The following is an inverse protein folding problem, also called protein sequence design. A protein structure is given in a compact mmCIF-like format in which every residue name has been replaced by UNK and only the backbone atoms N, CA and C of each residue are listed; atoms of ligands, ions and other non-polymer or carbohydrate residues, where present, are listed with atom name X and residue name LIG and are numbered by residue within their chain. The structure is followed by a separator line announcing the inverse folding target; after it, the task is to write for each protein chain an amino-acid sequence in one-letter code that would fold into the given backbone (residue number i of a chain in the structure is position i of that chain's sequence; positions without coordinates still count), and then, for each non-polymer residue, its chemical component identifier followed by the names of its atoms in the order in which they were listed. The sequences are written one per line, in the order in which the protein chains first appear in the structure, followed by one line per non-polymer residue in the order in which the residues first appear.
data_IF_858291375799
#
_entry.id   IF_858291375799
#
_cell.length_a   1.000
_cell.length_b   1.000
_cell.length_c   1.000
_cell.angle_alpha   90.00
_cell.angle_beta   90.00
_cell.angle_gamma   90.00
#
_symmetry.space_group_name_H-M   'P 1'
#
loop_
_entity.id
_entity.type
_entity.pdbx_description
1 polymer ?
#
# COMPACT_ATOMS: atom_id res chain seq x y z
N UNK A 1 15.88 22.42 5.29
CA UNK A 1 15.67 22.12 4.06
C UNK A 1 14.84 23.51 3.46
N UNK A 2 15.44 23.72 1.96
CA UNK A 2 14.28 24.43 1.86
C UNK A 2 12.97 23.66 1.12
N UNK A 3 11.88 24.93 1.11
CA UNK A 3 10.37 24.20 0.02
C UNK A 3 10.93 23.60 -0.94
N UNK A 4 10.93 22.62 -1.22
CA UNK A 4 10.95 21.72 -2.72
C UNK A 4 9.86 20.97 -2.56
N UNK A 5 8.57 21.34 -2.52
CA UNK A 5 7.42 20.71 -3.39
C UNK A 5 7.53 19.97 -4.35
N UNK A 6 7.15 18.94 -4.03
CA UNK A 6 6.25 17.85 -5.75
C UNK A 6 5.59 18.75 -6.72
N UNK A 7 6.18 18.65 -7.89
CA UNK A 7 5.58 19.57 -8.92
C UNK A 7 4.70 18.34 -9.75
N UNK A 8 5.07 17.29 -9.84
CA UNK A 8 4.60 15.91 -10.56
C UNK A 8 3.98 14.89 -9.97
N UNK A 9 2.99 14.97 -9.39
CA UNK A 9 2.34 14.11 -8.08
C UNK A 9 2.01 12.94 -8.64
N UNK A 10 2.20 11.84 -7.99
CA UNK A 10 0.80 10.73 -8.55
C UNK A 10 0.11 10.45 -7.39
N UNK A 11 -1.05 9.57 -7.68
CA UNK A 11 -2.20 9.59 -6.65
C UNK A 11 -1.93 7.65 -6.48
N UNK A 12 -1.92 7.58 -5.10
CA UNK A 12 -2.45 5.97 -5.55
C UNK A 12 -3.59 5.70 -4.52
N UNK A 13 -4.45 4.84 -4.83
CA UNK A 13 -5.84 4.95 -4.51
C UNK A 13 -5.64 3.27 -3.81
N UNK A 14 -5.46 2.77 -2.76
CA UNK A 14 -5.87 1.80 -1.18
C UNK A 14 -7.47 1.78 -1.15
N UNK A 15 -7.38 0.24 -1.85
CA UNK A 15 -9.40 0.45 -2.39
C UNK A 15 -10.06 -0.43 -1.45
N UNK A 16 -9.93 -0.93 -0.57
CA UNK A 16 -9.97 -2.08 0.03
C UNK A 16 -9.79 -2.16 1.80
N UNK A 17 -8.17 -2.44 1.52
CA UNK A 17 -7.59 -3.29 2.69
C UNK A 17 -7.84 -4.60 3.13
N UNK A 18 -7.08 -4.88 4.39
CA UNK A 18 -7.46 -5.83 5.17
C UNK A 18 -8.09 -5.85 6.44
N UNK A 19 -8.33 -4.65 6.96
CA UNK A 19 -8.50 -4.13 8.17
C UNK A 19 -10.38 -4.74 8.27
N UNK A 20 -10.98 -4.26 9.63
CA UNK A 20 -12.00 -4.57 9.88
C UNK A 20 -12.60 -3.79 9.96
N UNK A 21 -12.48 -2.75 9.34
CA UNK A 21 -13.26 -1.26 8.89
C UNK A 21 -14.39 -1.86 8.12
N UNK A 22 -14.46 -2.79 7.05
CA UNK A 22 -15.46 -2.89 5.97
C UNK A 22 -16.44 -3.14 6.20
N UNK A 23 -16.87 -3.77 7.53
CA UNK A 23 -18.52 -3.53 8.19
C UNK A 23 -18.99 -2.47 8.56
N UNK A 24 -18.35 -1.48 8.36
CA UNK A 24 -18.50 0.11 9.05
C UNK A 24 -19.34 0.73 7.90
N UNK A 25 -18.94 0.60 6.38
CA UNK A 25 -19.22 1.34 5.18
C UNK A 25 -19.66 0.35 4.28
N UNK A 26 -20.72 0.61 3.63
CA UNK A 26 -21.32 -0.19 2.70
C UNK A 26 -20.29 -0.03 1.23
N UNK A 27 -19.33 1.02 1.16
CA UNK A 27 -18.78 1.15 0.05
C UNK A 27 -17.70 0.98 -0.15
N UNK A 28 -17.16 -0.21 0.96
CA UNK A 28 -15.65 -0.60 1.30
C UNK A 28 -15.97 -2.34 0.23
N UNK A 29 -15.24 -2.19 -1.08
CA UNK A 29 -15.22 -3.07 -1.98
C UNK A 29 -15.07 -4.75 -1.53
N UNK A 30 -15.63 -5.55 -1.51
CA UNK A 30 -15.51 -7.39 -1.26
C UNK A 30 -15.14 -8.14 -2.19
N UNK A 31 -16.11 -8.19 -2.93
CA UNK A 31 -15.64 -9.19 -4.19
C UNK A 31 -14.84 -8.25 -4.78
N UNK A 32 -14.38 -9.17 -5.80
CA UNK A 32 -13.12 -9.02 -6.95
C UNK A 32 -13.63 -8.84 -7.88
N UNK A 33 -14.89 -8.33 -8.24
CA UNK A 33 -15.79 -7.76 -8.95
C UNK A 33 -16.22 -5.94 -8.52
N UNK A 34 -16.47 -5.96 -7.03
CA UNK A 34 -16.37 -4.76 -6.52
C UNK A 34 -15.56 -4.10 -6.38
N UNK A 35 -14.28 -4.89 -6.33
CA UNK A 35 -13.04 -4.09 -6.03
C UNK A 35 -12.09 -3.57 -7.40
N UNK A 36 -12.26 -3.94 -8.15
CA UNK A 36 -12.18 -3.94 -9.89
C UNK A 36 -12.80 -2.63 -10.02
N UNK A 37 -13.86 -2.61 -9.77
CA UNK A 37 -15.43 -1.47 -10.03
C UNK A 37 -14.33 -0.57 -9.35
N UNK A 38 -14.27 -0.48 -8.30
CA UNK A 38 -13.42 0.62 -7.22
C UNK A 38 -12.61 1.56 -7.52
N UNK A 39 -11.60 0.28 -8.18
CA UNK A 39 -10.22 0.51 -8.79
C UNK A 39 -10.64 1.12 -9.87
N UNK A 40 -10.63 1.08 -10.86
CA UNK A 40 -11.44 1.76 -12.00
C UNK A 40 -11.85 3.13 -11.91
N UNK A 41 -13.11 2.72 -10.91
CA UNK A 41 -13.50 4.33 -10.90
C UNK A 41 -12.97 5.12 -10.26
N UNK A 42 -12.29 5.10 -9.41
CA UNK A 42 -10.45 5.89 -8.56
C UNK A 42 -9.43 6.29 -9.86
N UNK A 43 -9.57 5.16 -10.60
CA UNK A 43 -8.64 5.96 -11.97
C UNK A 43 -9.11 6.71 -12.78
N UNK A 44 -10.23 7.08 -13.16
CA UNK A 44 -11.13 7.70 -13.56
C UNK A 44 -10.98 9.35 -13.00
N UNK A 45 -10.72 8.96 -11.62
CA UNK A 45 -11.16 10.02 -10.71
C UNK A 45 -9.73 10.53 -10.99
N UNK A 46 -8.75 10.29 -10.93
CA UNK A 46 -7.07 10.86 -11.47
C UNK A 46 -6.56 10.26 -10.56
N UNK A 47 -6.57 8.90 -9.82
CA UNK A 47 -5.71 7.52 -9.35
C UNK A 47 -4.60 6.98 -10.37
N UNK A 48 -3.06 7.48 -10.43
CA UNK A 48 -2.38 6.76 -11.32
C UNK A 48 -1.97 5.40 -10.80
N UNK A 49 -2.24 4.51 -9.79
CA UNK A 49 -1.75 3.29 -8.99
C UNK A 49 -3.02 3.06 -8.52
N UNK A 50 -3.07 2.15 -8.36
CA UNK A 50 -4.79 1.35 -7.91
C UNK A 50 -3.60 0.10 -6.20
N UNK A 51 -4.20 0.47 -5.80
CA UNK A 51 -3.14 -0.24 -4.47
C UNK A 51 -4.35 -1.65 -4.13
N UNK A 52 -4.63 -2.91 -4.23
CA UNK A 52 -5.25 -3.70 -3.80
C UNK A 52 -4.73 -5.13 -3.38
N UNK A 53 -6.17 -5.24 -2.15
CA UNK A 53 -6.24 -6.37 -1.55
C UNK A 53 -7.38 -7.68 -1.86
N UNK A 54 -7.28 -8.42 -1.50
CA UNK A 54 -9.02 -9.08 -2.01
C UNK A 54 -9.08 -9.64 -1.04
N UNK A 55 -10.73 -9.55 -0.50
CA UNK A 55 -11.50 -10.42 0.56
C UNK A 55 -12.36 -11.57 0.44
N UNK A 56 -12.80 -12.28 1.01
CA UNK A 56 -13.58 -13.09 0.86
C UNK A 56 -15.33 -12.35 0.40
N UNK A 57 -15.76 -12.81 -0.34
CA UNK A 57 -16.66 -12.14 -0.91
C UNK A 57 -18.15 -12.09 -0.08
N UNK A 58 -18.03 -12.83 0.32
CA UNK A 58 -19.57 -12.88 1.63
C UNK A 58 -19.25 -12.60 2.98
N UNK A 59 -18.34 -12.69 3.63
CA UNK A 59 -17.71 -11.94 4.64
C UNK A 59 -16.91 -10.59 4.88
N UNK A 60 -16.43 -10.30 4.03
CA UNK A 60 -15.67 -9.62 3.83
C UNK A 60 -14.37 -9.57 4.38
N UNK A 61 -13.88 -10.87 5.12
CA UNK A 61 -12.78 -11.43 6.01
C UNK A 61 -11.17 -11.44 5.06
N UNK A 62 -10.19 -10.59 5.38
CA UNK A 62 -8.98 -10.80 4.25
C UNK A 62 -8.93 -11.89 3.85
N UNK A 63 -8.19 -12.31 2.86
CA UNK A 63 -8.32 -13.26 2.41
C UNK A 63 -6.94 -13.05 0.91
N UNK A 64 -6.06 -14.05 1.52
CA UNK A 64 -4.97 -13.94 0.42
C UNK A 64 -5.06 -15.38 -1.28
N UNK A 65 -6.08 -15.38 -1.06
CA UNK A 65 -6.20 -16.55 -2.06
C UNK A 65 -5.90 -16.21 -3.80
N UNK A 66 -4.94 -17.13 -4.43
CA UNK A 66 -3.91 -16.18 -5.64
C UNK A 66 -5.53 -16.38 -6.58
N UNK A 67 -6.60 -17.23 -6.83
CA UNK A 67 -7.76 -17.01 -7.86
C UNK A 67 -8.39 -15.35 -7.48
N UNK A 68 -8.48 -15.24 -6.09
CA UNK A 68 -8.95 -13.99 -5.95
C UNK A 68 -8.31 -12.70 -6.52
N UNK A 69 -6.92 -12.84 -6.38
CA UNK A 69 -6.30 -11.73 -7.26
C UNK A 69 -6.11 -11.92 -8.61
N UNK A 70 -6.07 -12.89 -9.12
CA UNK A 70 -6.27 -13.40 -10.38
C UNK A 70 -7.73 -12.59 -11.21
N UNK A 71 -8.65 -12.79 -10.73
CA UNK A 71 -9.83 -12.52 -11.22
C UNK A 71 -10.07 -10.72 -10.86
N UNK A 72 -9.42 -10.17 -10.08
CA UNK A 72 -9.40 -8.36 -9.77
C UNK A 72 -8.51 -7.99 -10.84
N UNK A 73 -7.51 -8.47 -10.92
CA UNK A 73 -6.13 -8.16 -12.00
C UNK A 73 -6.75 -8.14 -13.58
N UNK A 74 -7.52 -9.54 -13.67
CA UNK A 74 -8.30 -9.73 -15.16
C UNK A 74 -8.93 -8.52 -15.40
N UNK A 75 -10.01 -8.08 -14.26
CA UNK A 75 -11.15 -7.38 -14.48
C UNK A 75 -10.52 -5.86 -14.42
N UNK A 76 -9.41 -5.55 -13.90
CA UNK A 76 -8.87 -4.17 -14.06
C UNK A 76 -7.62 -4.05 -15.50
N UNK A 77 -7.13 -5.28 -16.06
CA UNK A 77 -6.56 -4.95 -16.95
C UNK A 77 -7.30 -5.08 -18.28
N UNK A 78 -8.95 -5.77 -18.46
CA UNK A 78 -9.76 -5.80 -19.25
C UNK A 78 -10.11 -4.23 -19.35
N UNK A 79 -10.62 -3.22 -18.58
CA UNK A 79 -10.72 -1.77 -18.47
C UNK A 79 -10.06 -1.08 -19.20
N UNK A 80 -11.00 -0.32 -19.93
CA UNK A 80 -10.62 0.93 -21.12
C UNK A 80 -9.83 1.74 -20.07
N UNK A 81 -9.98 1.88 -19.02
CA UNK A 81 -9.58 3.05 -18.46
C UNK A 81 -8.38 2.51 -17.60
N UNK A 82 -6.75 2.86 -18.22
CA UNK A 82 -5.69 2.25 -17.66
C UNK A 82 -5.17 2.75 -16.24
N UNK A 83 -4.44 1.90 -15.44
CA UNK A 83 -3.83 1.93 -14.04
C UNK A 83 -2.69 1.37 -14.03
N UNK A 84 -2.12 1.60 -13.14
CA UNK A 84 -0.89 0.87 -12.60
C UNK A 84 -1.12 -0.05 -11.55
N UNK A 85 -0.85 -1.13 -11.45
CA UNK A 85 -1.89 -2.41 -10.59
C UNK A 85 -0.74 -2.67 -9.58
N UNK A 86 -1.26 -2.27 -8.03
CA UNK A 86 -0.28 -2.27 -6.97
C UNK A 86 -1.03 -3.82 -6.47
N UNK A 87 -0.28 -4.94 -6.03
CA UNK A 87 -1.02 -6.05 -4.84
C UNK A 87 -0.05 -5.87 -4.06
N UNK A 88 -0.91 -6.18 -2.65
CA UNK A 88 -0.37 -6.28 -1.67
C UNK A 88 0.30 -7.82 -1.12
N UNK A 89 1.37 -7.54 -0.83
CA UNK A 89 2.34 -8.87 -0.28
C UNK A 89 2.18 -9.02 1.39
N UNK A 90 1.50 -7.67 2.22
CA UNK A 90 1.61 -7.78 3.24
C UNK A 90 1.10 -8.80 4.41
N UNK A 91 -0.01 -9.49 3.58
CA UNK A 91 -0.66 -11.07 3.82
C UNK A 91 -0.02 -11.64 4.49
N UNK A 92 -0.39 -13.18 5.08
CA UNK A 92 0.67 -13.76 5.75
C UNK A 92 1.76 -13.72 6.71
N UNK A 93 2.07 -12.77 7.37
CA UNK A 93 2.90 -12.17 8.30
C UNK A 93 2.17 -11.99 9.61
N UNK A 94 0.79 -12.64 9.86
CA UNK A 94 0.24 -12.28 10.68
C UNK A 94 0.42 -12.82 12.23
N UNK A 95 0.82 -12.82 13.27
CA UNK A 95 1.46 -13.06 14.26
C UNK A 95 0.31 -12.75 15.47
N UNK A 96 -0.27 -13.58 16.43
CA UNK A 96 -1.44 -13.41 17.62
C UNK A 96 -0.91 -13.90 18.50
N UNK A 97 -0.10 -13.69 19.42
CA UNK A 97 0.18 -14.52 20.73
C UNK A 97 -1.18 -14.70 21.65
N UNK A 98 -1.23 -16.05 22.30
CA UNK A 98 -1.80 -16.21 23.59
C UNK A 98 -2.10 -15.30 24.49
N UNK A 99 -2.54 -15.65 25.45
CA UNK A 99 -3.29 -14.67 26.68
C UNK A 99 -1.87 -14.05 27.86
N UNK A 100 -1.51 -12.85 28.28
CA UNK A 100 -0.71 -12.07 29.10
C UNK A 100 -0.05 -13.78 29.65
N UNK A 101 -0.46 -14.01 30.69
CA UNK A 101 0.01 -15.19 31.57
C UNK A 101 0.01 -16.36 31.13
N UNK A 102 0.13 -16.20 29.58
CA UNK A 102 0.60 -17.81 28.85
C UNK A 102 0.85 -17.89 27.20
N UNK A 103 1.47 -16.61 26.87
CA UNK A 103 1.63 -16.12 25.53
C UNK A 103 1.84 -17.74 24.22
N UNK A 104 2.10 -18.30 24.62
CA UNK A 104 2.41 -19.50 24.19
C UNK A 104 1.52 -20.75 24.38
N UNK A 105 0.83 -21.70 23.29
CA UNK A 105 1.14 -21.39 22.01
C UNK A 105 0.45 -20.17 21.64
N UNK A 106 0.86 -19.77 20.24
CA UNK A 106 0.08 -18.43 19.18
C UNK A 106 -1.50 -19.07 19.52
N UNK A 107 -2.23 -18.02 19.07
CA UNK A 107 -3.58 -17.54 18.89
C UNK A 107 -4.16 -18.68 17.87
N UNK A 108 -4.56 -19.73 17.25
CA UNK A 108 -4.76 -20.26 16.28
C UNK A 108 -5.73 -19.55 15.15
N UNK A 109 -6.65 -18.63 15.85
CA UNK A 109 -7.71 -17.82 15.18
C UNK A 109 -7.26 -17.01 14.29
N UNK A 110 -5.87 -16.10 15.00
CA UNK A 110 -5.82 -14.84 14.16
C UNK A 110 -4.46 -14.97 13.95
N UNK A 111 -3.64 -15.93 14.20
CA UNK A 111 -2.66 -15.94 13.38
C UNK A 111 -2.32 -16.92 12.02
N UNK A 112 -2.02 -16.04 11.20
CA UNK A 112 -1.50 -16.18 9.63
C UNK A 112 0.00 -15.84 9.13
N UNK A 113 0.69 -16.97 9.22
CA UNK A 113 2.37 -17.42 9.48
C UNK A 113 2.66 -17.86 8.04
N UNK A 114 2.49 -17.32 6.79
CA UNK A 114 3.19 -18.21 5.56
C UNK A 114 4.81 -17.92 4.70
N UNK A 115 5.01 -19.00 4.30
CA UNK A 115 6.26 -18.80 3.95
C UNK A 115 6.51 -17.67 2.49
N UNK A 116 7.62 -17.26 2.36
CA UNK A 116 8.09 -15.99 1.28
C UNK A 116 7.45 -16.64 0.15
N UNK A 117 7.87 -17.82 -0.23
CA UNK A 117 6.84 -18.20 -1.68
C UNK A 117 5.68 -18.64 -1.59
N UNK A 118 4.90 -18.39 -0.48
CA UNK A 118 3.40 -18.50 -0.13
C UNK A 118 2.86 -17.35 -0.82
N UNK A 119 3.61 -16.45 0.11
CA UNK A 119 3.35 -14.94 0.14
C UNK A 119 3.27 -14.08 -0.90
N UNK A 120 4.16 -14.37 -1.34
CA UNK A 120 4.49 -13.64 -3.14
C UNK A 120 4.06 -14.74 -4.24
N UNK A 121 3.22 -15.46 -3.87
CA UNK A 121 2.75 -16.50 -5.07
C UNK A 121 1.53 -16.06 -6.11
N UNK A 122 0.74 -14.78 -5.69
CA UNK A 122 -0.01 -14.40 -5.97
C UNK A 122 0.37 -12.93 -7.10
N UNK A 123 2.00 -12.77 -6.61
CA UNK A 123 2.70 -11.21 -7.50
C UNK A 123 3.14 -12.38 -8.73
N UNK A 124 3.25 -13.72 -8.62
CA UNK A 124 4.52 -14.52 -9.28
C UNK A 124 3.17 -14.45 -10.70
N UNK A 125 2.04 -14.96 -10.01
CA UNK A 125 0.63 -15.42 -11.24
C UNK A 125 0.14 -14.67 -11.82
N UNK A 126 0.25 -12.96 -11.03
CA UNK A 126 -0.53 -11.83 -11.93
C UNK A 126 0.71 -11.14 -12.05
N UNK A 127 1.16 -10.89 -11.66
CA UNK A 127 3.01 -10.37 -12.58
C UNK A 127 1.91 -8.43 -12.60
N UNK A 128 1.54 -8.50 -11.02
CA UNK A 128 1.60 -6.64 -11.16
C UNK A 128 2.99 -5.71 -11.46
N UNK A 129 2.60 -4.82 -11.85
CA UNK A 129 3.67 -3.77 -11.55
C UNK A 129 4.82 -3.43 -10.38
N UNK A 130 3.92 -3.21 -9.65
CA UNK A 130 4.24 -2.90 -8.07
C UNK A 130 3.65 -3.94 -7.45
N UNK A 131 4.10 -4.44 -5.96
CA UNK A 131 3.55 -4.82 -4.99
C UNK A 131 4.42 -4.12 -3.76
N UNK A 132 3.22 -4.75 -2.15
CA UNK A 132 4.17 -3.95 -1.47
C UNK A 132 4.82 -4.92 -0.64
N UNK A 133 5.58 -4.16 0.19
CA UNK A 133 6.56 -5.08 1.04
C UNK A 133 6.58 -3.97 2.34
N UNK A 134 5.94 -4.69 3.32
CA UNK A 134 5.98 -4.17 4.77
C UNK A 134 7.50 -3.89 5.55
N UNK A 135 8.18 -3.70 5.52
CA UNK A 135 9.38 -3.41 5.85
C UNK A 135 10.28 -3.97 7.16
N UNK A 136 9.48 -4.75 7.91
CA UNK A 136 9.82 -4.47 9.36
C UNK A 136 8.71 -5.20 9.99
N UNK A 137 8.53 -5.68 11.21
CA UNK A 137 8.18 -6.19 12.39
C UNK A 137 8.13 -5.01 13.07
N UNK A 138 6.36 -5.21 13.77
CA UNK A 138 6.09 -4.39 14.99
C UNK A 138 4.92 -4.56 15.31
N UNK A 139 4.16 -4.42 16.82
CA UNK A 139 2.95 -4.23 17.45
C UNK A 139 2.09 -3.67 15.59
N UNK A 140 0.62 -4.26 15.60
CA UNK A 140 0.37 -3.50 14.84
C UNK A 140 -1.34 -3.74 15.21
N UNK A 141 -1.92 -2.87 15.01
CA UNK A 141 -3.18 -2.38 15.56
C UNK A 141 -3.38 -2.86 17.40
N UNK A 142 -4.78 -3.65 17.67
CA UNK A 142 -5.12 -3.87 18.94
C UNK A 142 -4.81 -5.15 19.47
N UNK A 143 -4.81 -5.70 20.60
CA UNK A 143 -4.21 -6.40 21.09
C UNK A 143 -2.94 -7.40 20.92
N UNK A 144 -2.84 -8.79 20.80
CA UNK A 144 -1.73 -9.67 21.15
C UNK A 144 -1.00 -9.27 19.30
N UNK A 145 -1.45 -8.50 18.51
CA UNK A 145 -0.83 -8.92 17.45
C UNK A 145 0.43 -8.29 16.62
N UNK A 146 1.23 -8.54 16.40
CA UNK A 146 2.15 -9.00 15.57
C UNK A 146 2.27 -8.83 14.30
N UNK A 147 2.70 -7.82 13.98
CA UNK A 147 2.96 -7.94 11.87
C UNK A 147 4.62 -8.55 11.83
N UNK A 148 4.40 -9.51 11.52
CA UNK A 148 5.56 -10.22 12.14
C UNK A 148 6.41 -10.12 9.78
N UNK A 149 7.83 -9.45 9.87
CA UNK A 149 8.35 -9.52 8.87
C UNK A 149 9.96 -9.48 8.98
N UNK A 150 10.51 -10.76 9.46
CA UNK A 150 11.87 -10.71 9.96
C UNK A 150 12.81 -10.09 8.60
N UNK A 151 13.96 -9.88 9.11
CA UNK A 151 15.55 -9.71 7.84
C UNK A 151 15.44 -10.97 6.54
N UNK A 152 14.98 -12.23 7.36
CA UNK A 152 15.21 -12.93 6.49
C UNK A 152 14.10 -13.21 5.80
N UNK A 153 12.68 -13.03 6.08
CA UNK A 153 11.92 -12.72 5.45
C UNK A 153 11.66 -12.16 4.09
N UNK A 154 12.19 -10.91 4.62
CA UNK A 154 12.71 -9.48 3.62
C UNK A 154 13.13 -9.49 2.72
N UNK A 155 14.13 -10.67 2.93
CA UNK A 155 15.41 -11.11 2.31
C UNK A 155 14.56 -11.94 0.65
N UNK A 156 14.38 -12.98 1.31
CA UNK A 156 13.75 -14.24 0.32
C UNK A 156 12.80 -13.32 -0.22
N UNK A 157 11.61 -12.27 0.46
CA UNK A 157 10.34 -11.72 -0.61
C UNK A 157 10.54 -10.94 -1.41
N UNK A 158 11.81 -9.82 -0.99
CA UNK A 158 12.44 -8.84 -2.01
C UNK A 158 13.05 -9.43 -3.01
N UNK A 159 13.79 -10.33 -2.58
CA UNK A 159 14.67 -11.11 -3.90
C UNK A 159 13.81 -11.58 -4.85
N UNK A 160 12.97 -12.28 -4.44
CA UNK A 160 12.09 -12.94 -4.97
C UNK A 160 11.10 -12.29 -6.35
N UNK A 161 10.56 -11.33 -5.32
CA UNK A 161 9.76 -9.70 -6.37
C UNK A 161 11.01 -9.03 -7.44
N UNK A 162 12.47 -8.64 -6.99
CA UNK A 162 12.96 -8.53 -8.07
C UNK A 162 13.28 -9.58 -9.08
N UNK A 163 13.63 -10.60 -8.91
CA UNK A 163 13.37 -11.54 -9.75
C UNK A 163 12.58 -11.59 -10.63
N UNK A 164 11.07 -11.39 -10.15
CA UNK A 164 10.18 -10.81 -11.23
C UNK A 164 10.04 -9.62 -12.15
N UNK A 165 10.60 -9.07 -11.70
CA UNK A 165 10.54 -8.06 -12.31
C UNK A 165 9.50 -7.08 -11.98
N UNK A 166 9.16 -7.33 -10.86
CA UNK A 166 8.05 -6.54 -10.01
C UNK A 166 8.10 -5.28 -8.58
N UNK A 167 8.39 -4.52 -9.17
CA UNK A 167 8.86 -3.20 -8.04
C UNK A 167 8.03 -3.07 -6.71
N UNK A 168 9.45 -3.65 -5.67
CA UNK A 168 8.35 -3.24 -4.40
C UNK A 168 7.86 -1.78 -3.67
N UNK A 169 7.02 -1.83 -3.53
CA UNK A 169 6.81 -0.45 -2.63
C UNK A 169 7.04 -0.68 -1.20
N UNK A 170 8.25 -0.26 -0.81
CA UNK A 170 8.48 -0.91 0.51
C UNK A 170 7.86 0.02 1.11
N UNK A 171 6.26 -0.23 2.58
CA UNK A 171 6.01 0.30 3.00
C UNK A 171 6.73 0.21 4.44
N UNK A 172 7.29 1.43 4.89
CA UNK A 172 7.77 1.89 6.11
C UNK A 172 7.20 2.76 7.27
N UNK A 173 6.51 1.83 8.46
CA UNK A 173 6.08 2.32 9.60
C UNK A 173 7.24 3.22 10.51
N UNK A 174 8.01 2.82 10.30
CA UNK A 174 9.28 3.58 11.34
C UNK A 174 10.65 3.56 10.73
N UNK A 175 11.31 4.75 10.96
CA UNK A 175 12.87 4.63 10.87
C UNK A 175 13.70 3.96 10.59
N UNK A 176 13.17 2.97 11.38
CA UNK A 176 13.93 1.49 11.45
C UNK A 176 13.84 0.59 10.04
N UNK A 177 12.71 0.67 9.56
CA UNK A 177 12.21 0.00 8.31
C UNK A 177 13.09 1.00 7.11
N UNK A 178 13.34 1.94 6.95
CA UNK A 178 13.91 2.99 6.35
C UNK A 178 15.39 2.31 6.17
N UNK A 179 16.26 2.33 7.42
CA UNK A 179 16.82 1.76 7.52
C UNK A 179 17.64 0.35 6.93
N UNK A 180 16.82 -0.44 7.47
CA UNK A 180 16.81 -2.17 7.08
C UNK A 180 16.72 -1.60 4.92
N UNK A 181 15.62 -1.17 4.48
CA UNK A 181 15.00 -1.10 3.36
C UNK A 181 16.77 -0.81 2.69
N UNK A 182 17.81 0.63 3.23
CA UNK A 182 19.05 0.77 2.39
C UNK A 182 19.42 -0.46 2.72
N UNK A 183 20.22 -0.99 3.54
CA UNK A 183 20.51 -2.56 3.62
C UNK A 183 20.18 -3.49 2.80
N UNK A 184 18.77 -3.81 2.11
CA UNK A 184 18.35 -4.75 1.06
C UNK A 184 18.75 -4.07 -0.23
N UNK A 185 18.56 -2.69 -0.21
CA UNK A 185 19.29 -2.20 -1.79
C UNK A 185 20.55 -2.14 -1.98
N UNK A 186 21.36 -1.72 -0.88
CA UNK A 186 23.04 -2.15 -0.60
C UNK A 186 23.56 -3.68 -0.95
N UNK A 187 23.03 -4.00 -0.44
CA UNK A 187 22.62 -5.89 -0.54
C UNK A 187 22.63 -6.37 -1.87
N UNK A 188 21.63 -5.99 -2.60
CA UNK A 188 21.60 -6.43 -4.20
C UNK A 188 20.02 -7.16 -4.31
N UNK A 189 19.79 -7.45 -3.23
CA UNK A 189 18.04 -8.02 -2.64
C UNK A 189 17.26 -7.10 -2.96
N UNK A 190 16.84 -5.61 -3.18
CA UNK A 190 16.38 -4.80 -3.96
C UNK A 190 17.34 -3.93 -4.77
N UNK A 191 16.43 -3.63 -6.06
CA UNK A 191 16.55 -2.92 -6.52
C UNK A 191 17.08 -1.24 -6.61
N UNK A 192 17.95 -0.59 -6.74
CA UNK A 192 18.18 1.07 -6.90
C UNK A 192 17.00 1.25 -7.24
N UNK A 193 17.13 3.24 -6.85
CA UNK A 193 15.49 3.81 -7.02
C UNK A 193 14.47 3.44 -6.54
N UNK A 194 14.46 2.54 -5.44
CA UNK A 194 13.23 2.03 -4.58
C UNK A 194 12.08 3.00 -4.70
N UNK A 195 10.85 2.39 -4.56
CA UNK A 195 9.65 3.25 -4.38
C UNK A 195 9.32 3.17 -2.73
N UNK A 196 8.95 3.93 -2.03
CA UNK A 196 8.91 3.58 -0.38
C UNK A 196 7.41 4.49 -0.04
N UNK A 197 6.69 4.06 0.53
CA UNK A 197 5.45 4.26 1.42
C UNK A 197 5.67 4.57 2.95
N UNK A 198 5.90 5.73 2.81
CA UNK A 198 5.68 6.53 4.59
C UNK A 198 4.13 6.24 5.12
N UNK A 199 3.98 5.27 6.32
CA UNK A 199 2.87 4.95 6.68
C UNK A 199 2.69 5.59 8.09
N UNK A 200 2.06 6.76 7.84
CA UNK A 200 2.02 7.95 9.30
C UNK A 200 0.16 7.22 10.48
N UNK A 201 0.69 7.93 11.33
CA UNK A 201 -0.48 7.23 12.32
C UNK A 201 -1.07 5.57 12.02
N UNK A 202 0.22 4.43 11.87
CA UNK A 202 -0.76 3.17 12.24
C UNK A 202 -0.76 2.62 13.81
N UNK A 203 -1.30 2.73 14.24
CA UNK A 203 -0.79 2.33 15.87
C UNK A 203 0.41 1.96 16.40
N UNK A 204 1.52 2.38 17.10
CA UNK A 204 2.43 1.60 17.45
C UNK A 204 3.78 1.48 16.37
N UNK A 205 3.35 2.45 15.22
CA UNK A 205 4.17 2.58 14.60
C UNK A 205 4.64 4.24 14.24
N UNK A 206 5.23 4.97 13.50
CA UNK A 206 5.35 6.33 13.26
C UNK A 206 3.76 7.00 13.67
N UNK A 207 3.73 7.90 14.30
CA UNK A 207 2.56 8.79 14.81
C UNK A 207 2.76 9.81 13.68
N UNK A 208 1.52 10.37 13.42
CA UNK A 208 0.83 10.92 12.36
C UNK A 208 1.23 12.59 13.01
N UNK A 209 1.94 13.00 13.36
CA UNK A 209 2.90 14.30 13.49
C UNK A 209 4.24 14.50 12.50
N UNK A 210 3.98 16.16 12.59
CA UNK A 210 4.85 16.75 11.27
C UNK A 210 6.28 16.47 11.81
N UNK A 211 6.83 16.64 13.20
CA UNK A 211 8.25 15.80 13.26
C UNK A 211 8.90 14.71 12.94
N UNK A 212 7.90 13.54 13.53
CA UNK A 212 8.03 12.42 12.95
C UNK A 212 7.96 12.37 11.46
N UNK A 213 7.39 12.56 11.23
CA UNK A 213 7.01 12.54 9.31
C UNK A 213 7.84 13.19 8.71
N UNK A 214 8.61 14.59 9.24
CA UNK A 214 9.57 15.12 8.06
C UNK A 214 10.99 14.42 8.94
N UNK A 215 11.07 13.68 9.98
CA UNK A 215 12.02 12.89 10.55
C UNK A 215 12.33 11.41 9.47
N UNK A 216 10.82 10.86 8.88
CA UNK A 216 11.10 9.87 7.73
C UNK A 216 11.29 10.27 6.58
N UNK A 217 10.72 11.50 6.04
CA UNK A 217 11.15 11.90 4.81
C UNK A 217 12.93 12.67 4.66
N UNK A 218 13.27 12.87 5.57
CA UNK A 218 15.20 13.05 5.84
C UNK A 218 15.74 11.94 5.99
N UNK A 219 14.94 10.65 6.17
CA UNK A 219 15.79 9.14 5.96
C UNK A 219 15.44 8.63 4.33
N UNK A 220 14.37 9.27 3.65
CA UNK A 220 14.63 8.82 2.50
C UNK A 220 16.02 9.32 1.02
N UNK A 221 16.69 8.31 1.09
CA UNK A 221 17.64 8.66 -0.18
C UNK A 221 17.05 9.62 -1.59
N UNK A 222 17.95 10.27 -1.67
CA UNK A 222 17.57 11.10 -2.55
C UNK A 222 16.91 11.34 -4.21
N UNK A 223 17.57 9.81 -4.60
CA UNK A 223 17.38 8.98 -6.15
C UNK A 223 16.19 8.12 -5.80
N UNK A 224 15.57 7.75 -4.42
CA UNK A 224 14.39 7.42 -4.31
C UNK A 224 12.92 8.01 -4.55
N UNK A 225 12.02 7.13 -4.96
CA UNK A 225 10.55 7.78 -5.01
C UNK A 225 10.11 7.62 -3.93
N UNK A 226 8.76 8.52 -3.40
CA UNK A 226 8.40 7.97 -2.04
C UNK A 226 6.90 9.07 -2.27
N UNK A 227 5.86 8.01 -1.15
CA UNK A 227 4.65 8.46 -1.25
C UNK A 227 4.18 8.67 0.60
N UNK A 228 3.08 9.20 0.74
CA UNK A 228 2.84 9.04 2.28
C UNK A 228 1.31 9.40 2.58
N UNK A 229 0.78 8.37 3.23
CA UNK A 229 -0.19 8.50 3.84
C UNK A 229 -0.75 8.36 5.67
N UNK A 230 -1.96 8.70 5.88
CA UNK A 230 -2.30 8.59 7.42
C UNK A 230 -3.79 8.38 7.53
N UNK A 231 -4.00 7.41 8.11
CA UNK A 231 -4.83 7.37 8.75
C UNK A 231 -6.46 7.89 9.23
N UNK A 232 -7.34 7.21 8.48
CA UNK A 232 -8.82 8.24 8.96
C UNK A 232 -8.98 9.91 8.77
N UNK A 233 -9.01 10.49 9.83
CA UNK A 233 -9.53 12.34 9.42
C UNK A 233 -8.21 12.94 8.84
N UNK A 234 -6.89 12.07 8.96
CA UNK A 234 -5.78 13.07 8.61
C UNK A 234 -5.52 12.53 7.31
N UNK A 235 -6.08 11.82 6.63
CA UNK A 235 -5.82 11.36 5.14
C UNK A 235 -5.40 12.28 4.11
N UNK A 236 -6.25 13.52 4.61
CA UNK A 236 -6.56 14.41 3.30
C UNK A 236 -5.12 15.69 3.57
N UNK A 237 -5.02 15.67 5.16
CA UNK A 237 -3.90 16.71 5.47
C UNK A 237 -2.27 16.23 5.37
N UNK A 238 -2.57 14.44 5.02
CA UNK A 238 -1.38 14.18 5.06
C UNK A 238 -1.45 14.02 3.48
N UNK A 239 -2.26 13.96 2.41
CA UNK A 239 -2.28 14.49 0.87
C UNK A 239 -1.59 16.04 0.84
N UNK A 240 -1.32 16.68 1.36
CA UNK A 240 -0.86 18.48 1.39
C UNK A 240 0.32 17.85 2.16
N UNK A 241 1.05 17.52 2.98
CA UNK A 241 1.95 17.18 4.27
C UNK A 241 2.88 16.95 2.72
N UNK A 242 2.34 15.42 2.56
CA UNK A 242 3.19 14.96 1.64
C UNK A 242 4.03 15.11 -0.13
N UNK A 243 2.63 16.19 -0.63
CA UNK A 243 2.97 16.82 -1.75
C UNK A 243 4.46 17.84 -1.17
N UNK A 244 3.93 19.20 -0.17
CA UNK A 244 5.07 19.96 0.47
C UNK A 244 6.30 19.90 0.63
N UNK A 245 6.52 17.93 1.49
CA UNK A 245 7.68 17.24 1.63
C UNK A 245 8.42 16.65 0.52
N UNK A 246 7.89 17.03 -1.05
CA UNK A 246 8.63 16.57 -1.70
C UNK A 246 7.98 14.78 -2.56
N UNK A 247 7.20 14.36 -1.87
CA UNK A 247 6.34 13.24 -2.18
C UNK A 247 4.97 13.28 -3.15
N UNK A 248 4.67 11.67 -3.24
CA UNK A 248 3.57 11.44 -3.45
C UNK A 248 2.35 11.12 -2.85
N UNK A 249 1.19 11.29 -3.38
CA UNK A 249 -0.09 10.95 -2.14
C UNK A 249 -0.35 9.61 -2.59
N UNK A 250 -1.07 8.90 -1.26
CA UNK A 250 -1.85 7.70 -0.99
C UNK A 250 -3.19 8.57 -0.85
N UNK A 251 -4.48 7.46 -0.69
CA UNK A 251 -5.87 7.70 -0.32
C UNK A 251 -6.45 6.40 -0.69
N UNK A 252 -7.55 6.46 0.08
CA UNK A 252 -8.60 5.65 -0.37
C UNK A 252 -9.40 5.22 0.86
N UNK A 253 -10.43 3.99 1.10
CA UNK A 253 -10.97 3.50 1.78
C UNK A 253 -10.31 2.70 2.39
N UNK A 254 -9.09 1.88 2.49
CA UNK A 254 -8.43 1.27 2.92
C UNK A 254 -8.16 2.01 4.16
N UNK A 255 -7.45 2.92 4.00
CA UNK A 255 -7.13 4.08 5.16
C UNK A 255 -8.16 5.32 5.75
N UNK A 256 -9.19 5.64 5.04
CA UNK A 256 -10.37 6.36 5.60
C UNK A 256 -11.89 6.13 4.65
N UNK A 257 -12.38 5.96 5.74
CA UNK A 257 -13.97 5.80 5.11
C UNK A 257 -14.51 7.16 5.02
N UNK A 258 -14.03 8.25 5.71
CA UNK A 258 -15.11 9.51 5.67
C UNK A 258 -14.67 10.58 4.39
N UNK A 259 -15.65 10.87 3.99
CA UNK A 259 -15.03 12.01 2.85
C UNK A 259 -15.20 13.35 3.91
N UNK A 260 -16.42 13.98 5.26
CA UNK A 260 -16.73 14.05 5.74
C UNK A 260 -17.28 13.76 7.09
N UNK A 261 -16.99 14.94 8.62
CA UNK A 261 -17.41 14.23 9.76
C UNK A 261 -19.06 13.52 9.39
N UNK A 262 -18.77 11.81 9.69
CA UNK A 262 -20.35 11.43 9.54
C UNK A 262 -21.00 11.49 7.75
N UNK A 263 -20.00 11.29 7.13
CA UNK A 263 -20.20 11.34 5.28
C UNK A 263 -19.38 10.15 5.20
N UNK A 264 -19.51 9.15 5.01
CA UNK A 264 -19.22 7.78 4.52
C UNK A 264 -18.10 8.50 2.67
N UNK A 265 -17.73 7.98 2.28
CA UNK A 265 -16.79 8.76 1.40
C UNK A 265 -16.86 7.21 0.31
N UNK A 266 -16.89 6.93 -1.08
CA UNK A 266 -16.25 5.99 -2.18
C UNK A 266 -14.67 6.77 -2.34
N UNK A 267 -14.14 5.54 -2.80
CA UNK A 267 -12.41 5.59 -3.35
C UNK A 267 -12.49 6.64 -4.05
N UNK A 268 -13.35 6.89 -5.76
CA UNK A 268 -13.45 8.03 -6.17
C UNK A 268 -13.63 9.60 -5.45
N UNK A 269 -14.49 9.47 -4.75
CA UNK A 269 -14.37 10.71 -4.04
C UNK A 269 -13.36 11.06 -2.76
N UNK A 270 -12.62 10.55 -2.78
CA UNK A 270 -11.21 10.64 -1.70
C UNK A 270 -10.14 11.00 -2.76
N UNK A 271 -10.39 10.33 -4.66
CA UNK A 271 -9.42 10.60 -5.43
C UNK A 271 -9.67 12.16 -5.56
N UNK A 272 -10.87 12.46 -6.08
CA UNK A 272 -10.93 13.69 -6.98
C UNK A 272 -11.00 14.85 -5.63
N UNK A 273 -10.79 14.54 -4.27
CA UNK A 273 -10.53 15.48 -3.35
C UNK A 273 -9.09 15.64 -2.77
N UNK A 274 -8.28 14.39 -3.20
CA UNK A 274 -7.01 15.06 -3.39
C UNK A 274 -6.45 15.04 -4.64
N UNK A 275 -6.86 15.21 -5.38
CA UNK A 275 -6.51 16.01 -6.78
C UNK A 275 -7.20 17.74 -6.65
N UNK A 276 -7.97 17.87 -6.35
CA UNK A 276 -8.53 19.20 -6.10
C UNK A 276 -6.91 19.68 -4.47
N UNK A 277 -6.85 19.08 -3.96
CA UNK A 277 -5.83 19.52 -2.88
C UNK A 277 -4.37 19.68 -4.04
N UNK A 278 -4.06 18.42 -4.62
CA UNK A 278 -2.37 19.08 -5.16
C UNK A 278 -2.78 20.04 -6.62
N UNK A 279 -3.84 20.40 -6.99
CA UNK A 279 -3.90 20.99 -7.84
C UNK A 279 -3.57 22.24 -7.36
N UNK A 280 -4.57 23.28 -5.86
CA UNK A 280 -5.03 23.82 -5.83
C UNK A 280 -3.77 24.43 -4.81
N UNK A 281 -3.09 23.34 -4.65
CA UNK A 281 -1.38 23.65 -4.00
C UNK A 281 -0.51 24.40 -5.50
N UNK A 282 -0.43 23.67 -6.80
CA UNK A 282 -0.13 24.40 -8.08
C UNK A 282 1.10 23.11 -7.82
N UNK A 283 0.58 22.34 -7.81
CA UNK A 283 1.22 20.58 -8.74
C UNK A 283 0.13 20.27 -9.88
N UNK A 284 0.65 19.61 -10.78
CA UNK A 284 -0.11 18.50 -11.49
C UNK A 284 -0.12 17.67 -11.36
N UNK A 285 -1.57 16.57 -11.47
CA UNK A 285 -1.43 15.01 -11.13
C UNK A 285 -0.92 14.80 -12.03
N UNK A 286 -0.64 13.15 -12.53
CA UNK A 286 0.35 12.71 -13.27
C UNK A 286 -0.26 11.35 -13.99
N UNK A 287 -0.30 10.90 -14.73
CA UNK A 287 -1.31 9.82 -15.05
C UNK A 287 -0.56 8.30 -15.09
N UNK A 288 -0.92 7.31 -14.99
CA UNK A 288 -0.21 5.59 -15.01
C UNK A 288 0.50 5.88 -16.03
N UNK A 289 0.51 6.16 -17.11
CA UNK A 289 1.81 5.85 -18.37
C UNK A 289 3.31 7.24 -17.77
N UNK A 290 3.03 8.30 -17.50
CA UNK A 290 3.90 8.80 -16.84
C UNK A 290 4.58 8.22 -15.77
N UNK A 291 3.67 7.88 -14.66
CA UNK A 291 4.51 7.04 -13.48
C UNK A 291 5.00 5.80 -13.84
N UNK A 292 4.83 5.24 -15.12
CA UNK A 292 5.25 3.99 -15.09
C UNK A 292 6.56 4.36 -16.04
N UNK A 293 6.91 5.54 -16.74
CA UNK A 293 8.09 6.05 -17.43
C UNK A 293 9.27 6.70 -15.89
N UNK A 294 8.30 7.21 -15.05
CA UNK A 294 9.15 7.81 -13.70
C UNK A 294 9.49 6.83 -12.95
N UNK A 295 8.80 5.80 -12.91
CA UNK A 295 9.41 4.94 -12.38
C UNK A 295 9.52 3.15 -12.50
N UNK A 296 9.94 3.60 -14.18
CA UNK A 296 10.62 2.25 -14.76
C UNK A 296 10.09 0.88 -14.60
N UNK A 297 8.13 1.43 -14.94
CA UNK A 297 7.66 -0.24 -14.75
C UNK A 297 7.38 -0.24 -15.90
N UNK A 298 6.78 -2.00 -16.10
CA UNK A 298 6.09 -3.25 -17.34
C UNK A 298 5.37 -3.48 -17.29
N UNK A 299 3.74 -2.85 -17.49
CA UNK A 299 2.68 -3.37 -17.53
C UNK A 299 2.47 -4.82 -18.27
N UNK A 300 2.21 -5.67 -17.41
CA UNK A 300 2.26 -6.98 -18.08
C UNK A 300 0.98 -7.44 -18.07
N UNK A 301 1.03 -9.02 -19.01
CA UNK A 301 -0.43 -9.36 -19.03
C UNK A 301 0.05 -10.56 -17.79
N UNK A 302 -0.83 -11.09 -16.93
CA UNK A 302 -0.94 -12.24 -16.43
C UNK A 302 -0.55 -13.75 -16.78
N UNK A 303 0.16 -14.46 -16.08
CA UNK A 303 0.75 -15.85 -16.70
C UNK A 303 -0.40 -16.57 -17.08
N UNK A 304 -0.22 -17.44 -18.11
CA UNK A 304 -1.54 -18.09 -18.88
C UNK A 304 -1.43 -19.38 -18.14
N UNK A 305 -2.84 -19.40 -18.01
CA UNK A 305 -3.41 -21.08 -17.11
C UNK A 305 -2.91 -21.89 -17.84
#
# INVERSE_FOLDING_TARGET
MPLTMNREVFITCAVTGSGATQDRSPHVPRSPKQIAESAIDAARAGAAIVHCHVRDPETGAPRRDVALYREVTERIREAEVDVVLNLTAGMGGDMVFGPTEKPLPLNPKGTDMAGAAERVKHVAECLPEICTLDCGTMNFAEADYVMTNTPGMLRAMGGMMTELGVKPEIEAFDTGHLWFAKELVKEGTLAPQALVQLCMGVPWGAPDDLNTFMAMVNNVPADWTWSAFSLGRNQMAYAAAAVLAGGNVRVGLEDNLWLDKGVLATNAQLVERAVTVVENMGARVIGPDEVRKKLGLTKRAPVSA
#
